data_IF_069642959561
#
_entry.id   IF_069642959561
#
_cell.length_a   1.000
_cell.length_b   1.000
_cell.length_c   1.000
_cell.angle_alpha   90.00
_cell.angle_beta   90.00
_cell.angle_gamma   90.00
#
_symmetry.space_group_name_H-M   'P 1'
#
loop_
_entity.id
_entity.type
_entity.pdbx_description
1 polymer ?
#
# COMPACT_ATOMS: atom_id res chain seq x y z
N UNK A 1 -19.14 -16.71 -26.56
CA UNK A 1 -18.90 -18.30 -26.99
C UNK A 1 -18.45 -18.45 -25.12
N UNK A 2 -18.89 -18.84 -24.35
CA UNK A 2 -18.74 -18.92 -22.71
C UNK A 2 -17.73 -20.26 -22.60
N UNK A 3 -17.20 -20.12 -22.06
CA UNK A 3 -15.90 -20.86 -21.96
C UNK A 3 -15.92 -21.06 -20.38
N UNK A 4 -17.38 -22.61 -20.39
CA UNK A 4 -17.40 -22.93 -19.16
C UNK A 4 -15.52 -24.01 -18.33
N UNK A 5 -15.34 -23.07 -17.13
CA UNK A 5 -14.07 -23.92 -16.86
C UNK A 5 -14.69 -25.05 -15.51
N UNK A 6 -13.92 -26.21 -15.33
CA UNK A 6 -14.63 -27.12 -14.75
C UNK A 6 -14.22 -26.65 -13.12
N UNK A 7 -14.73 -27.79 -12.14
CA UNK A 7 -14.95 -27.14 -10.60
C UNK A 7 -13.34 -27.87 -9.98
N UNK A 8 -12.50 -28.75 -10.77
CA UNK A 8 -11.11 -28.65 -10.80
C UNK A 8 -10.44 -27.90 -10.67
N UNK A 9 -10.21 -27.05 -11.80
CA UNK A 9 -9.24 -25.86 -11.85
C UNK A 9 -9.23 -25.05 -10.98
N UNK A 10 -10.52 -24.33 -10.37
CA UNK A 10 -10.78 -23.37 -8.85
C UNK A 10 -10.72 -24.08 -7.75
N UNK A 11 -10.44 -25.32 -7.49
CA UNK A 11 -9.92 -26.10 -6.48
C UNK A 11 -8.62 -26.19 -6.07
N UNK A 12 -7.52 -26.13 -7.39
CA UNK A 12 -6.53 -25.93 -7.51
C UNK A 12 -5.98 -24.67 -7.41
N UNK A 13 -6.84 -23.12 -7.84
CA UNK A 13 -6.25 -21.86 -7.87
C UNK A 13 -6.75 -21.66 -6.18
N UNK A 14 -7.86 -22.13 -5.15
CA UNK A 14 -7.47 -22.03 -3.72
C UNK A 14 -5.99 -22.20 -3.10
N UNK A 15 -5.60 -23.52 -3.70
CA UNK A 15 -4.53 -24.11 -2.83
C UNK A 15 -3.47 -23.59 -3.01
N UNK A 16 -2.80 -23.26 -4.29
CA UNK A 16 -1.64 -22.54 -5.23
C UNK A 16 -1.72 -20.84 -4.68
N UNK A 17 -3.09 -19.92 -4.52
CA UNK A 17 -2.75 -18.79 -4.12
C UNK A 17 -2.55 -18.67 -2.85
N UNK A 18 -3.02 -19.86 -1.73
CA UNK A 18 -2.55 -20.01 -0.77
C UNK A 18 -0.86 -20.28 -0.86
N UNK A 19 -0.38 -21.58 -1.06
CA UNK A 19 0.96 -21.80 -1.45
C UNK A 19 1.59 -20.48 -1.93
N UNK A 20 1.11 -19.45 -2.55
CA UNK A 20 2.34 -18.66 -3.13
C UNK A 20 1.85 -17.66 -2.15
N UNK A 21 0.64 -17.25 -1.18
CA UNK A 21 0.58 -16.25 0.05
C UNK A 21 1.24 -16.72 1.43
N UNK A 22 1.86 -18.29 1.22
CA UNK A 22 2.98 -19.04 1.87
C UNK A 22 3.96 -18.99 1.45
N UNK A 23 4.09 -19.34 0.66
CA UNK A 23 6.01 -18.53 0.40
C UNK A 23 5.97 -17.25 0.50
N UNK A 24 5.23 -16.04 0.21
CA UNK A 24 5.40 -14.22 0.39
C UNK A 24 5.41 -14.37 2.13
N UNK A 25 4.66 -15.19 2.95
CA UNK A 25 4.78 -14.90 4.22
C UNK A 25 6.29 -16.13 5.30
N UNK A 26 6.98 -16.34 4.48
CA UNK A 26 7.95 -17.37 4.91
C UNK A 26 9.40 -16.90 4.90
N UNK A 27 9.60 -15.12 4.12
CA UNK A 27 10.79 -14.77 3.51
C UNK A 27 11.80 -15.04 5.19
N UNK A 28 12.90 -15.60 5.28
CA UNK A 28 13.75 -15.46 5.91
C UNK A 28 14.43 -14.35 5.08
N UNK A 29 15.18 -12.93 5.90
CA UNK A 29 16.62 -12.43 5.34
C UNK A 29 17.35 -13.15 4.11
N UNK A 30 17.21 -12.99 3.02
CA UNK A 30 18.55 -13.22 2.03
C UNK A 30 18.59 -12.13 1.39
N UNK A 31 19.29 -10.95 1.66
CA UNK A 31 19.92 -10.28 0.51
C UNK A 31 21.34 -10.64 0.16
N UNK A 32 21.74 -11.31 -0.77
CA UNK A 32 22.92 -11.56 -0.88
C UNK A 32 22.67 -11.48 -2.66
N UNK A 33 23.46 -10.99 -3.12
CA UNK A 33 23.70 -11.11 -4.88
C UNK A 33 22.93 -12.36 -5.39
N UNK A 34 21.43 -12.65 -5.68
CA UNK A 34 21.33 -13.70 -6.54
C UNK A 34 21.38 -14.70 -7.34
N UNK A 35 23.03 -14.08 -7.84
CA UNK A 35 23.62 -14.90 -9.04
C UNK A 35 24.21 -16.45 -8.95
N UNK A 36 24.20 -16.29 -7.15
CA UNK A 36 25.05 -17.84 -6.81
C UNK A 36 24.19 -18.93 -6.79
N UNK A 37 22.79 -19.08 -7.26
CA UNK A 37 22.37 -20.43 -6.91
C UNK A 37 20.93 -20.96 -8.15
N UNK A 38 21.56 -20.66 -9.35
CA UNK A 38 20.77 -21.44 -10.45
C UNK A 38 20.92 -22.96 -10.52
N UNK A 39 19.87 -23.62 -10.22
CA UNK A 39 19.88 -24.72 -10.21
C UNK A 39 19.58 -25.71 -11.77
N UNK A 40 20.36 -25.85 -12.54
CA UNK A 40 19.94 -26.50 -14.11
C UNK A 40 19.53 -27.58 -13.94
N UNK A 41 18.80 -28.01 -15.00
CA UNK A 41 18.47 -29.45 -15.82
C UNK A 41 19.43 -30.10 -15.90
N UNK A 42 20.48 -29.78 -16.27
CA UNK A 42 22.18 -30.35 -16.08
C UNK A 42 23.09 -29.52 -16.06
N UNK A 43 24.31 -30.28 -14.99
CA UNK A 43 25.67 -29.57 -14.86
C UNK A 43 26.20 -29.92 -15.95
N UNK A 44 26.93 -28.75 -16.66
CA UNK A 44 28.22 -29.05 -17.92
C UNK A 44 29.10 -28.33 -17.17
N UNK A 45 30.55 -29.28 -16.96
CA UNK A 45 31.96 -28.44 -16.59
C UNK A 45 32.61 -29.17 -17.24
N UNK A 46 33.85 -28.45 -17.53
CA UNK A 46 35.27 -28.67 -18.27
C UNK A 46 36.36 -29.76 -16.96
N UNK A 47 37.38 -29.86 -17.75
CA UNK A 47 38.12 -30.59 -17.31
C UNK A 47 38.85 -29.85 -16.47
N UNK A 48 38.44 -28.79 -15.78
CA UNK A 48 38.80 -28.14 -14.04
C UNK A 48 38.11 -28.37 -13.39
N UNK A 49 36.75 -28.76 -13.64
CA UNK A 49 35.03 -28.78 -12.98
C UNK A 49 34.66 -27.07 -13.10
N UNK A 50 34.93 -26.23 -14.03
CA UNK A 50 34.36 -24.99 -14.27
C UNK A 50 33.30 -25.28 -15.25
N UNK A 51 32.29 -24.37 -14.79
CA UNK A 51 31.10 -24.55 -15.39
C UNK A 51 30.95 -24.02 -17.25
N UNK A 52 30.93 -24.71 -18.22
CA UNK A 52 31.52 -24.55 -19.65
C UNK A 52 30.14 -24.83 -20.18
N UNK A 53 30.09 -24.27 -21.44
CA UNK A 53 28.38 -24.50 -22.85
C UNK A 53 27.73 -23.96 -22.19
N UNK A 54 26.36 -24.16 -23.05
CA UNK A 54 24.89 -23.97 -22.69
C UNK A 54 24.50 -24.32 -21.20
N UNK A 55 24.22 -23.70 -20.47
CA UNK A 55 23.06 -24.70 -19.34
C UNK A 55 21.84 -24.24 -19.37
N UNK A 56 20.85 -24.61 -19.18
CA UNK A 56 19.39 -24.58 -19.82
C UNK A 56 18.97 -25.09 -18.31
N UNK A 57 17.74 -24.12 -17.78
CA UNK A 57 16.70 -24.60 -16.53
C UNK A 57 15.56 -23.99 -16.94
N UNK A 58 14.60 -24.85 -16.85
CA UNK A 58 13.35 -24.78 -17.22
C UNK A 58 12.81 -24.49 -15.96
N UNK A 59 11.54 -22.93 -16.27
CA UNK A 59 10.77 -22.68 -15.39
C UNK A 59 10.01 -23.57 -14.67
N UNK A 60 9.81 -23.45 -13.38
CA UNK A 60 8.00 -24.37 -13.23
C UNK A 60 7.00 -23.37 -12.85
N UNK A 61 7.29 -21.64 -12.99
CA UNK A 61 5.95 -21.53 -13.00
C UNK A 61 5.73 -20.75 -14.28
N UNK A 62 6.52 -21.52 -15.85
CA UNK A 62 6.28 -20.78 -16.85
C UNK A 62 5.99 -22.37 -17.61
N UNK A 63 4.97 -23.25 -17.81
CA UNK A 63 5.40 -24.25 -18.28
C UNK A 63 6.09 -24.22 -19.93
N UNK A 64 7.38 -24.90 -20.20
CA UNK A 64 7.70 -24.96 -21.51
C UNK A 64 8.12 -23.30 -22.02
N UNK A 65 9.12 -22.86 -20.58
CA UNK A 65 9.92 -21.77 -20.99
C UNK A 65 10.80 -21.86 -20.01
N UNK A 66 11.96 -21.81 -20.56
CA UNK A 66 13.61 -21.98 -19.82
C UNK A 66 14.56 -20.53 -19.92
N UNK A 67 15.46 -21.06 -19.14
CA UNK A 67 16.29 -19.56 -19.06
C UNK A 67 17.43 -20.02 -19.32
N UNK A 68 18.66 -19.81 -20.27
CA UNK A 68 19.48 -20.30 -20.47
C UNK A 68 21.26 -19.05 -20.41
N UNK A 69 22.09 -19.96 -19.81
CA UNK A 69 23.22 -19.65 -19.41
C UNK A 69 24.42 -20.20 -20.24
N UNK A 70 25.30 -19.07 -21.31
CA UNK A 70 26.93 -20.04 -21.81
C UNK A 70 27.45 -19.28 -21.07
N UNK A 71 28.68 -20.45 -20.69
CA UNK A 71 29.88 -20.40 -19.76
C UNK A 71 30.70 -20.69 -20.63
N UNK A 72 32.41 -20.28 -20.41
CA UNK A 72 33.16 -20.40 -20.62
C UNK A 72 34.93 -20.54 -19.87
N UNK A 73 34.75 -21.46 -19.23
CA UNK A 73 35.95 -22.27 -18.24
C UNK A 73 35.46 -20.95 -16.81
N UNK A 74 33.88 -21.19 -16.66
CA UNK A 74 33.86 -20.63 -15.49
C UNK A 74 33.19 -19.36 -15.61
N UNK A 75 33.80 -18.52 -16.68
CA UNK A 75 32.83 -17.15 -17.06
C UNK A 75 31.62 -17.50 -17.14
N UNK A 76 30.96 -16.45 -17.21
CA UNK A 76 29.27 -16.39 -17.92
C UNK A 76 29.84 -15.14 -18.69
N UNK A 77 29.51 -14.98 -19.65
CA UNK A 77 29.74 -14.54 -21.32
C UNK A 77 28.04 -14.39 -21.49
N UNK A 78 26.87 -15.29 -21.57
CA UNK A 78 25.70 -14.81 -22.03
C UNK A 78 24.11 -15.39 -20.87
N UNK A 79 23.23 -14.25 -20.91
CA UNK A 79 21.98 -15.42 -20.15
C UNK A 79 21.10 -14.45 -21.72
N UNK A 80 20.14 -15.44 -21.56
CA UNK A 80 18.96 -15.41 -22.36
C UNK A 80 17.53 -15.64 -21.60
N UNK A 81 16.75 -14.93 -21.47
CA UNK A 81 14.90 -15.37 -20.61
C UNK A 81 14.24 -15.28 -22.04
N UNK A 82 12.99 -16.39 -21.50
CA UNK A 82 12.14 -16.62 -22.49
C UNK A 82 10.79 -16.56 -22.09
N UNK A 83 10.75 -16.10 -20.53
CA UNK A 83 9.67 -15.93 -19.56
C UNK A 83 9.04 -14.71 -19.96
N UNK A 84 9.59 -13.50 -20.17
CA UNK A 84 9.31 -12.39 -20.41
C UNK A 84 9.40 -11.90 -21.82
N UNK A 85 8.74 -10.48 -22.29
CA UNK A 85 8.95 -9.98 -23.38
C UNK A 85 8.67 -8.75 -23.02
N UNK A 86 9.77 -7.97 -24.24
CA UNK A 86 9.77 -6.30 -24.24
C UNK A 86 10.21 -5.73 -25.20
N UNK A 87 9.12 -4.99 -25.48
CA UNK A 87 8.97 -4.19 -27.34
C UNK A 87 9.08 -5.42 -28.01
N UNK A 88 8.42 -6.78 -28.21
CA UNK A 88 8.16 -7.62 -28.87
C UNK A 88 9.35 -8.40 -29.32
N UNK A 89 10.35 -8.66 -28.39
CA UNK A 89 11.49 -9.22 -28.45
C UNK A 89 10.94 -10.63 -26.90
N UNK A 90 10.29 -11.11 -28.01
CA UNK A 90 10.37 -12.86 -27.10
C UNK A 90 11.49 -13.28 -26.79
N UNK A 91 12.94 -13.19 -27.04
CA UNK A 91 14.03 -13.64 -26.50
C UNK A 91 14.93 -12.39 -25.70
N UNK A 92 14.71 -12.52 -24.57
CA UNK A 92 15.72 -11.63 -23.46
C UNK A 92 17.26 -11.44 -23.96
N UNK A 93 18.55 -11.09 -24.53
CA UNK A 93 19.69 -11.97 -24.77
C UNK A 93 20.96 -10.64 -23.91
N UNK A 94 21.28 -10.83 -22.85
CA UNK A 94 22.23 -10.36 -22.26
C UNK A 94 23.92 -10.83 -22.05
N UNK A 95 24.39 -9.89 -22.42
CA UNK A 95 25.86 -10.28 -22.90
C UNK A 95 26.67 -9.69 -22.01
N UNK A 96 28.03 -10.44 -21.38
CA UNK A 96 28.60 -10.45 -20.30
C UNK A 96 29.64 -9.76 -20.86
N UNK A 97 30.76 -8.88 -20.41
CA UNK A 97 32.17 -8.21 -20.74
C UNK A 97 32.79 -8.53 -19.07
N UNK A 98 33.77 -8.89 -18.82
CA UNK A 98 34.53 -9.26 -17.31
C UNK A 98 33.44 -9.54 -15.79
N UNK A 99 32.59 -10.59 -16.56
CA UNK A 99 31.38 -10.88 -15.41
C UNK A 99 30.39 -9.54 -15.12
N UNK A 100 30.64 -8.33 -16.07
CA UNK A 100 29.78 -7.57 -15.88
C UNK A 100 28.62 -7.00 -16.91
N UNK A 101 27.46 -6.99 -16.75
CA UNK A 101 26.18 -6.59 -17.52
C UNK A 101 27.28 -6.16 -18.65
N UNK A 102 26.91 -5.88 -19.76
CA UNK A 102 27.87 -5.39 -20.97
C UNK A 102 26.76 -4.51 -22.29
N UNK A 103 25.61 -5.51 -22.71
CA UNK A 103 24.87 -5.10 -23.73
C UNK A 103 23.96 -6.20 -23.43
N UNK A 104 22.32 -5.44 -23.90
CA UNK A 104 21.29 -6.11 -24.16
C UNK A 104 20.45 -6.22 -22.82
N UNK A 105 19.65 -7.70 -22.91
CA UNK A 105 18.77 -7.70 -21.77
C UNK A 105 18.80 -8.51 -20.55
N UNK A 106 18.19 -8.22 -19.25
CA UNK A 106 19.00 -8.89 -18.45
C UNK A 106 17.85 -8.88 -17.01
N UNK A 107 17.53 -9.96 -16.91
CA UNK A 107 16.41 -10.28 -16.64
C UNK A 107 16.53 -10.71 -14.44
N UNK A 108 16.17 -9.83 -13.80
CA UNK A 108 16.54 -10.17 -12.27
C UNK A 108 15.10 -9.99 -11.23
N UNK A 109 15.08 -11.03 -11.05
CA UNK A 109 13.99 -10.38 -9.12
C UNK A 109 14.12 -8.82 -8.38
N UNK A 110 13.61 -8.45 -7.77
CA UNK A 110 13.71 -7.46 -7.09
C UNK A 110 13.79 -8.52 -5.90
N UNK A 111 13.81 -7.45 -4.52
CA UNK A 111 13.37 -7.54 -3.26
C UNK A 111 12.27 -8.38 -2.88
N UNK A 112 11.27 -8.16 -3.63
CA UNK A 112 9.84 -8.64 -3.30
C UNK A 112 9.42 -9.68 -4.31
N UNK A 113 10.41 -10.25 -5.25
CA UNK A 113 10.02 -11.20 -6.46
C UNK A 113 9.59 -11.17 -7.49
N UNK A 114 9.54 -9.20 -7.93
CA UNK A 114 9.13 -8.85 -8.46
C UNK A 114 10.22 -8.97 -9.81
N UNK A 115 10.19 -9.35 -11.00
CA UNK A 115 10.97 -9.48 -11.73
C UNK A 115 11.17 -8.13 -12.64
N UNK A 116 12.40 -7.52 -12.92
CA UNK A 116 12.84 -6.25 -13.09
C UNK A 116 13.54 -6.43 -14.44
N UNK A 117 13.54 -5.80 -15.27
CA UNK A 117 14.60 -6.07 -16.51
C UNK A 117 15.48 -4.89 -17.12
N UNK A 118 16.77 -5.06 -17.31
CA UNK A 118 17.27 -3.92 -17.10
C UNK A 118 18.28 -4.13 -18.71
N UNK A 119 18.37 -3.01 -20.10
CA UNK A 119 19.11 -3.15 -20.98
C UNK A 119 19.99 -2.52 -21.04
N UNK A 120 21.17 -2.72 -21.44
CA UNK A 120 22.33 -2.18 -21.13
C UNK A 120 23.04 -2.05 -22.40
N UNK A 121 23.77 -1.05 -22.85
CA UNK A 121 24.17 -0.62 -23.81
C UNK A 121 25.88 -0.21 -23.36
N UNK A 122 27.11 -1.01 -24.23
CA UNK A 122 28.73 -0.89 -23.91
C UNK A 122 28.56 -0.81 -22.41
N UNK A 123 27.76 -1.19 -21.54
CA UNK A 123 28.07 -1.76 -19.85
C UNK A 123 27.74 -0.35 -19.26
N UNK A 124 26.55 0.68 -19.54
CA UNK A 124 25.81 1.45 -19.23
C UNK A 124 24.71 1.08 -19.39
N UNK A 125 23.76 1.23 -17.81
CA UNK A 125 22.18 0.99 -17.98
C UNK A 125 21.42 1.72 -18.83
N UNK A 126 20.97 1.45 -19.83
CA UNK A 126 20.35 2.31 -21.50
C UNK A 126 18.71 2.82 -20.51
N UNK A 127 18.03 1.36 -20.09
CA UNK A 127 16.72 1.42 -19.47
C UNK A 127 16.38 0.59 -18.43
N UNK A 128 15.46 0.80 -17.52
CA UNK A 128 14.88 -0.42 -17.15
C UNK A 128 13.35 -0.60 -17.03
N UNK A 129 12.88 -1.71 -17.01
CA UNK A 129 11.88 -2.09 -17.51
C UNK A 129 11.20 -2.87 -15.60
N UNK A 130 9.94 -2.05 -15.39
CA UNK A 130 9.49 -2.91 -14.22
C UNK A 130 8.22 -3.35 -14.50
N UNK A 131 7.39 -4.41 -13.54
CA UNK A 131 5.66 -4.80 -14.08
C UNK A 131 5.00 -4.55 -12.77
N UNK A 132 3.90 -4.28 -12.41
CA UNK A 132 3.06 -4.94 -11.45
C UNK A 132 3.07 -5.87 -10.88
N UNK A 133 2.88 -6.16 -9.51
CA UNK A 133 1.79 -7.78 -8.98
C UNK A 133 0.78 -7.96 -9.91
N UNK A 134 0.03 -6.74 -10.11
CA UNK A 134 -1.25 -7.67 -10.82
C UNK A 134 -1.12 -8.63 -12.24
N UNK A 135 0.28 -7.76 -12.44
CA UNK A 135 0.72 -8.05 -14.12
C UNK A 135 1.11 -9.26 -14.46
N UNK A 136 2.09 -9.87 -12.77
CA UNK A 136 2.41 -11.22 -12.66
C UNK A 136 1.26 -12.28 -12.37
N UNK A 137 0.69 -11.37 -11.40
CA UNK A 137 -0.52 -12.62 -10.87
C UNK A 137 -1.87 -12.98 -12.26
N UNK A 138 -1.50 -11.92 -13.22
CA UNK A 138 -2.52 -12.49 -14.49
C UNK A 138 -1.80 -13.33 -15.55
N UNK A 139 -0.44 -13.07 -15.57
CA UNK A 139 0.48 -14.16 -16.47
C UNK A 139 0.19 -15.73 -15.95
N UNK A 140 -0.39 -16.15 -14.07
CA UNK A 140 -0.85 -17.19 -13.70
C UNK A 140 -1.80 -18.00 -13.92
N UNK A 141 -2.93 -16.71 -13.94
CA UNK A 141 -4.49 -16.68 -14.40
C UNK A 141 -5.08 -17.25 -15.72
N UNK A 142 -4.21 -16.53 -16.93
CA UNK A 142 -4.44 -16.74 -18.13
C UNK A 142 -3.51 -16.47 -19.40
N UNK A 143 -2.44 -16.84 -19.14
CA UNK A 143 -0.69 -17.08 -19.52
C UNK A 143 -0.94 -16.02 -20.61
N UNK A 144 -1.45 -14.37 -19.86
CA UNK A 144 -1.11 -13.37 -20.59
C UNK A 144 -0.04 -12.45 -19.92
N UNK A 145 1.02 -12.48 -20.94
CA UNK A 145 2.11 -11.56 -20.68
C UNK A 145 2.42 -10.33 -19.74
N UNK A 146 2.93 -9.99 -18.84
CA UNK A 146 3.17 -9.00 -18.36
C UNK A 146 3.36 -7.69 -19.30
N UNK A 147 2.79 -6.98 -18.17
CA UNK A 147 2.91 -5.08 -19.15
C UNK A 147 4.02 -4.96 -18.61
N UNK A 148 5.00 -4.19 -19.31
CA UNK A 148 6.67 -3.67 -18.93
C UNK A 148 6.32 -2.08 -19.11
N UNK A 149 6.50 -1.42 -17.97
CA UNK A 149 6.62 -0.19 -17.82
C UNK A 149 8.38 0.28 -18.11
N UNK A 150 8.94 0.98 -18.96
CA UNK A 150 9.88 1.93 -18.81
C UNK A 150 10.01 3.14 -18.35
N UNK A 151 11.12 2.81 -17.34
CA UNK A 151 11.49 3.65 -16.41
C UNK A 151 12.55 4.76 -16.77
N UNK A 152 12.02 5.52 -16.26
CA UNK A 152 13.15 7.03 -16.78
C UNK A 152 13.61 7.52 -15.38
N UNK A 153 15.23 7.95 -15.41
CA UNK A 153 15.90 8.92 -13.81
C UNK A 153 16.38 9.83 -14.67
N UNK A 154 16.06 11.03 -13.47
CA UNK A 154 17.10 12.53 -13.72
C UNK A 154 17.55 12.24 -12.22
N UNK A 155 18.90 12.07 -12.45
CA UNK A 155 19.37 13.15 -11.43
C UNK A 155 19.21 11.76 -10.02
N UNK A 156 19.18 10.45 -10.53
CA UNK A 156 18.98 9.35 -9.75
C UNK A 156 17.52 8.76 -9.12
N UNK A 157 16.53 10.23 -9.09
CA UNK A 157 15.29 10.17 -9.55
C UNK A 157 14.33 9.59 -10.07
N UNK A 158 13.48 9.13 -9.97
CA UNK A 158 12.91 8.13 -11.25
C UNK A 158 11.81 9.48 -11.46
N UNK A 159 11.47 9.64 -13.07
CA UNK A 159 10.82 10.89 -13.64
C UNK A 159 10.05 9.92 -14.25
N UNK A 160 9.78 8.88 -14.73
CA UNK A 160 8.66 8.20 -15.29
C UNK A 160 8.93 6.73 -14.79
N UNK A 161 7.58 6.24 -15.09
CA UNK A 161 7.43 4.36 -14.33
C UNK A 161 7.34 3.99 -13.37
N UNK A 162 7.27 3.87 -13.11
CA UNK A 162 7.20 2.95 -11.34
C UNK A 162 7.97 2.72 -10.67
N UNK A 163 7.53 2.25 -9.37
CA UNK A 163 8.51 1.74 -8.18
C UNK A 163 8.03 1.50 -7.09
N UNK A 164 8.61 0.03 -6.27
CA UNK A 164 7.61 -0.48 -5.08
C UNK A 164 8.19 -0.25 -4.14
N UNK A 165 7.54 -0.06 -2.77
CA UNK A 165 7.97 0.04 -1.46
C UNK A 165 7.20 -0.56 -0.61
N UNK A 166 7.53 -1.67 -0.03
CA UNK A 166 7.18 -2.63 1.14
C UNK A 166 6.88 -1.95 2.49
N UNK A 167 5.78 -1.79 3.34
CA UNK A 167 5.72 -2.10 4.95
C UNK A 167 5.20 -3.01 5.99
N UNK A 168 5.97 -2.97 6.55
CA UNK A 168 4.91 -3.49 7.82
C UNK A 168 3.90 -3.51 8.43
N UNK A 169 2.66 -4.36 8.32
CA UNK A 169 1.99 -3.90 8.87
C UNK A 169 1.87 -5.36 10.42
N UNK A 170 1.22 -5.05 11.37
CA UNK A 170 1.12 -5.74 12.36
C UNK A 170 1.19 -7.20 11.72
N UNK A 171 0.18 -8.01 11.58
CA UNK A 171 -0.18 -9.16 11.31
C UNK A 171 0.06 -9.27 9.65
N UNK A 172 0.60 -8.34 8.74
CA UNK A 172 0.16 -8.35 7.23
C UNK A 172 1.32 -7.47 6.97
N UNK A 173 1.54 -7.72 5.38
CA UNK A 173 2.43 -6.92 4.74
C UNK A 173 1.67 -5.98 3.88
N UNK A 174 1.86 -4.91 3.18
CA UNK A 174 1.09 -3.47 2.08
C UNK A 174 2.66 -3.70 1.61
N UNK A 175 2.55 -4.03 0.18
CA UNK A 175 3.41 -3.66 -1.14
C UNK A 175 2.35 -2.75 -1.40
N UNK A 176 2.81 -1.76 -1.66
CA UNK A 176 2.99 -0.05 -2.33
C UNK A 176 3.52 -0.38 -3.57
N UNK A 177 2.71 0.34 -5.08
CA UNK A 177 3.36 0.46 -6.04
C UNK A 177 3.30 1.64 -6.30
N UNK A 178 3.94 2.94 -6.46
CA UNK A 178 3.86 4.22 -6.82
C UNK A 178 4.15 4.40 -8.40
N UNK A 179 3.33 4.99 -9.13
CA UNK A 179 3.41 5.67 -10.33
C UNK A 179 3.44 6.87 -10.80
N UNK A 180 5.03 7.42 -11.67
CA UNK A 180 5.08 8.25 -12.07
C UNK A 180 5.57 8.96 -13.48
N UNK A 181 4.94 9.97 -13.35
CA UNK A 181 4.80 10.64 -14.55
C UNK A 181 5.52 12.25 -14.55
N UNK A 182 6.43 12.65 -15.36
CA UNK A 182 7.39 13.37 -15.18
C UNK A 182 7.81 14.00 -13.59
N UNK A 183 7.95 13.02 -12.97
CA UNK A 183 8.57 13.66 -11.68
C UNK A 183 7.80 13.52 -10.72
N UNK A 184 6.39 13.46 -10.90
CA UNK A 184 4.87 13.28 -10.19
C UNK A 184 4.15 12.03 -10.07
N UNK A 185 4.35 11.58 -8.84
CA UNK A 185 2.91 10.47 -8.43
C UNK A 185 1.91 10.93 -9.10
N UNK A 186 1.17 9.85 -9.97
CA UNK A 186 -0.15 10.14 -10.67
C UNK A 186 -0.77 9.12 -10.07
N UNK A 187 -0.76 8.05 -9.23
CA UNK A 187 -1.57 7.15 -8.73
C UNK A 187 -0.75 5.95 -8.05
N UNK A 188 -1.07 5.76 -6.99
CA UNK A 188 -0.43 4.11 -6.10
C UNK A 188 -0.93 3.13 -6.05
N UNK A 189 -0.76 1.98 -6.42
CA UNK A 189 -1.85 0.60 -5.94
C UNK A 189 -0.91 0.04 -4.95
N UNK A 190 -2.12 -0.17 -4.08
CA UNK A 190 -1.81 -0.76 -2.89
C UNK A 190 -2.08 -2.29 -2.50
N UNK A 191 -1.18 -3.09 -2.51
CA UNK A 191 -1.55 -4.47 -2.40
C UNK A 191 -1.53 -4.99 -1.07
N UNK A 192 -2.60 -5.22 -0.46
CA UNK A 192 -2.56 -5.91 0.85
C UNK A 192 -2.65 -7.39 1.34
N UNK A 193 -1.72 -7.91 1.56
CA UNK A 193 -1.18 -9.48 1.81
C UNK A 193 -1.37 -10.13 2.91
N UNK A 194 -2.28 -10.71 3.38
CA UNK A 194 -2.38 -11.64 4.58
C UNK A 194 -2.97 -12.80 4.13
N UNK A 195 -2.55 -14.00 5.13
CA UNK A 195 -2.71 -15.51 4.89
C UNK A 195 -3.68 -16.13 4.33
N UNK A 196 -4.49 -15.63 4.32
CA UNK A 196 -5.74 -15.63 3.48
C UNK A 196 -6.65 -14.95 2.66
N UNK A 197 -6.20 -13.81 2.17
CA UNK A 197 -6.81 -12.99 1.72
C UNK A 197 -5.62 -12.05 0.72
N UNK A 198 -5.62 -11.45 -0.45
CA UNK A 198 -5.08 -10.85 -1.23
C UNK A 198 -5.81 -9.64 -1.49
N UNK A 199 -5.82 -8.23 -1.37
CA UNK A 199 -6.72 -7.30 -2.49
C UNK A 199 -5.91 -5.85 -2.67
N UNK A 200 -6.27 -5.32 -3.62
CA UNK A 200 -6.30 -4.17 -3.91
C UNK A 200 -6.96 -3.33 -4.49
N UNK A 201 -6.20 -2.48 -4.03
CA UNK A 201 -6.83 -1.10 -3.82
C UNK A 201 -6.28 0.54 -4.35
N UNK A 202 -6.42 1.32 -5.00
CA UNK A 202 -5.91 2.50 -5.87
C UNK A 202 -5.98 3.70 -5.35
N UNK A 203 -5.01 4.15 -4.87
CA UNK A 203 -4.72 5.85 -4.58
C UNK A 203 -4.91 6.85 -6.16
N UNK A 204 -5.75 7.41 -6.23
CA UNK A 204 -5.50 8.60 -7.79
C UNK A 204 -5.15 10.26 -7.15
N UNK A 205 -4.08 10.34 -7.08
CA UNK A 205 -3.71 11.61 -6.81
C UNK A 205 -4.78 12.93 -7.37
N UNK A 206 -5.33 13.90 -6.99
CA UNK A 206 -6.93 14.85 -7.19
C UNK A 206 -5.35 16.23 -7.18
N UNK A 207 -5.90 17.09 -7.83
CA UNK A 207 -5.05 18.73 -7.75
C UNK A 207 -5.48 19.14 -6.33
N UNK A 208 -6.56 18.75 -5.67
CA UNK A 208 -6.23 19.45 -4.06
C UNK A 208 -6.64 18.30 -3.00
N UNK A 209 -5.92 16.67 -2.98
CA UNK A 209 -6.72 15.46 -2.78
C UNK A 209 -6.42 14.56 -3.13
N UNK A 210 -7.35 13.29 -2.94
CA UNK A 210 -6.84 12.07 -3.13
C UNK A 210 -8.39 11.13 -3.27
N UNK A 211 -8.31 10.22 -4.11
CA UNK A 211 -9.56 8.90 -4.14
C UNK A 211 -8.82 7.95 -3.85
N UNK A 212 -9.34 7.38 -2.88
CA UNK A 212 -8.95 5.30 -2.86
C UNK A 212 -9.84 5.01 -3.61
N UNK A 213 -9.71 4.11 -4.42
CA UNK A 213 -11.01 3.31 -5.16
C UNK A 213 -10.54 1.65 -5.00
N UNK A 214 -11.60 0.99 -4.38
CA UNK A 214 -11.83 -0.28 -4.54
C UNK A 214 -12.55 -0.90 -5.98
N UNK A 215 -12.28 -1.10 -6.91
CA UNK A 215 -12.62 -1.86 -8.28
C UNK A 215 -13.95 -3.11 -7.55
N UNK A 216 -14.58 -3.07 -8.79
CA UNK A 216 -15.94 -4.02 -8.41
C UNK A 216 -15.10 -5.66 -9.03
N UNK A 217 -15.43 -6.73 -7.92
CA UNK A 217 -15.21 -7.75 -7.76
C UNK A 217 -15.92 -8.64 -8.88
N UNK A 218 -15.15 -8.36 -10.53
CA UNK A 218 -16.55 -10.04 -11.14
C UNK A 218 -16.13 -11.22 -10.92
N UNK A 219 -16.22 -12.44 -9.80
CA UNK A 219 -16.12 -13.63 -10.10
C UNK A 219 -17.01 -14.45 -8.97
N UNK A 220 -17.22 -15.13 -9.93
CA UNK A 220 -18.71 -16.53 -9.47
C UNK A 220 -18.11 -17.30 -8.01
N UNK A 221 -17.13 -17.34 -7.88
CA UNK A 221 -16.98 -17.93 -6.56
C UNK A 221 -16.05 -17.24 -5.52
N UNK A 222 -16.47 -16.34 -4.73
CA UNK A 222 -15.91 -15.26 -4.18
C UNK A 222 -17.04 -15.72 -2.98
N UNK A 223 -15.98 -15.51 -1.69
CA UNK A 223 -16.30 -15.45 -0.26
C UNK A 223 -17.54 -14.52 -0.05
N UNK A 224 -19.20 -15.11 0.51
CA UNK A 224 -20.29 -14.05 0.45
C UNK A 224 -19.57 -12.95 1.86
N UNK A 225 -18.74 -13.37 2.42
CA UNK A 225 -18.07 -12.44 3.54
C UNK A 225 -17.52 -11.56 2.39
N UNK A 226 -16.80 -11.25 1.12
CA UNK A 226 -16.21 -10.28 1.10
C UNK A 226 -17.20 -9.32 0.01
N UNK A 227 -17.43 -8.12 0.26
CA UNK A 227 -17.71 -7.02 -0.39
C UNK A 227 -17.16 -6.72 -1.78
N UNK A 228 -17.75 -7.37 -2.47
CA UNK A 228 -17.46 -7.51 -4.30
C UNK A 228 -17.68 -5.99 -5.12
N UNK A 229 -18.50 -5.33 -4.02
CA UNK A 229 -19.05 -3.89 -5.12
C UNK A 229 -17.92 -2.84 -4.72
N UNK A 230 -18.10 -1.69 -6.00
CA UNK A 230 -17.14 -0.74 -6.06
C UNK A 230 -17.61 -0.02 -5.10
N UNK A 231 -16.46 0.79 -4.51
CA UNK A 231 -16.25 1.43 -3.34
C UNK A 231 -15.24 2.67 -3.22
N UNK A 232 -15.51 3.79 -3.16
CA UNK A 232 -14.70 5.43 -3.54
C UNK A 232 -14.32 5.86 -2.25
N UNK A 233 -13.48 6.37 -1.72
CA UNK A 233 -13.23 7.53 -0.42
C UNK A 233 -12.87 8.36 -1.34
N UNK A 234 -12.90 9.69 -1.07
CA UNK A 234 -12.66 10.81 -1.28
C UNK A 234 -12.50 11.91 -0.99
N UNK A 235 -11.23 12.24 -0.85
CA UNK A 235 -10.98 13.07 0.13
C UNK A 235 -10.58 14.52 -0.43
N UNK A 236 -11.35 15.99 -0.20
CA UNK A 236 -10.97 16.84 -0.93
C UNK A 236 -10.50 18.00 0.29
N UNK A 237 -9.48 18.70 -0.30
CA UNK A 237 -8.84 19.85 0.21
C UNK A 237 -9.17 21.29 -0.11
N UNK A 238 -10.00 22.17 1.08
CA UNK A 238 -10.30 23.45 0.88
C UNK A 238 -9.49 24.44 1.07
N UNK A 239 -8.59 24.54 2.24
CA UNK A 239 -7.94 25.64 2.48
C UNK A 239 -6.56 24.83 3.42
N UNK A 240 -5.83 25.40 4.05
CA UNK A 240 -4.61 24.93 4.98
C UNK A 240 -5.61 24.00 6.51
N UNK A 241 -5.56 22.89 6.06
CA UNK A 241 -6.05 22.27 7.18
C UNK A 241 -7.88 21.41 7.24
N UNK A 242 -8.41 22.03 6.39
CA UNK A 242 -9.69 21.73 6.13
C UNK A 242 -10.21 21.37 4.57
N UNK A 243 -11.52 20.76 4.94
CA UNK A 243 -11.96 19.84 3.55
C UNK A 243 -12.77 18.58 3.97
N UNK A 244 -13.21 17.62 3.19
CA UNK A 244 -13.85 17.20 3.18
C UNK A 244 -14.16 15.83 2.52
N UNK A 245 -14.66 14.56 3.20
CA UNK A 245 -14.55 13.11 2.91
C UNK A 245 -16.25 12.68 2.74
N UNK A 246 -16.13 12.10 1.41
CA UNK A 246 -16.91 11.16 0.79
C UNK A 246 -16.96 9.96 0.47
N UNK A 247 -17.85 8.73 1.03
CA UNK A 247 -17.70 7.37 1.13
C UNK A 247 -18.64 7.20 0.15
N UNK A 248 -18.51 6.40 -0.95
CA UNK A 248 -19.42 6.00 -1.99
C UNK A 248 -19.00 4.65 -2.06
N UNK A 249 -20.56 3.89 -2.48
CA UNK A 249 -20.98 2.71 -2.80
C UNK A 249 -21.43 2.61 -4.04
N UNK A 250 -21.28 1.63 -4.75
CA UNK A 250 -22.02 1.41 -6.25
C UNK A 250 -22.66 3.14 -6.60
N UNK A 251 -21.76 4.16 -6.76
CA UNK A 251 -22.09 5.38 -6.60
C UNK A 251 -23.08 6.06 -5.88
N UNK A 252 -23.43 5.68 -4.93
CA UNK A 252 -24.57 6.18 -3.67
C UNK A 252 -23.83 6.57 -2.30
N UNK A 253 -23.44 7.86 -2.11
CA UNK A 253 -22.75 8.57 -1.20
C UNK A 253 -23.72 7.80 -0.02
N UNK A 254 -22.51 6.81 0.92
CA UNK A 254 -23.09 6.56 1.90
C UNK A 254 -22.88 7.02 3.46
N UNK A 255 -21.68 7.61 3.10
CA UNK A 255 -21.23 8.41 4.07
C UNK A 255 -20.56 10.08 3.94
N UNK A 256 -20.73 11.27 4.34
CA UNK A 256 -19.66 12.16 4.01
C UNK A 256 -19.84 12.97 5.53
N UNK A 257 -18.72 13.65 5.64
CA UNK A 257 -18.48 14.79 6.69
C UNK A 257 -17.71 15.89 6.02
N UNK A 258 -17.33 16.83 6.91
CA UNK A 258 -16.51 18.12 6.97
C UNK A 258 -15.01 17.58 8.08
N UNK A 259 -13.91 18.20 7.62
CA UNK A 259 -13.25 18.55 8.50
C UNK A 259 -12.12 19.56 8.33
N UNK A 260 -11.77 20.10 10.05
CA UNK A 260 -10.87 21.10 10.18
C UNK A 260 -10.11 20.92 10.80
N UNK A 261 -8.50 20.97 10.73
CA UNK A 261 -7.26 20.89 11.80
C UNK A 261 -7.10 22.36 11.95
N UNK A 262 -6.67 22.85 13.63
CA UNK A 262 -6.31 23.62 13.51
C UNK A 262 -5.99 23.74 14.91
N UNK A 263 -5.04 24.60 15.44
CA UNK A 263 -4.45 24.19 16.92
C UNK A 263 -5.42 24.83 17.91
N UNK A 264 -5.38 24.26 18.86
CA UNK A 264 -6.02 24.35 20.16
C UNK A 264 -5.35 25.87 21.10
N UNK A 265 -5.90 26.76 20.65
CA UNK A 265 -5.92 28.21 21.08
C UNK A 265 -7.21 28.65 21.55
N UNK A 266 -8.61 28.14 21.28
CA UNK A 266 -9.54 28.42 21.46
C UNK A 266 -10.36 27.51 21.96
N UNK A 267 -11.79 28.10 22.35
CA UNK A 267 -12.90 26.72 22.54
C UNK A 267 -13.11 26.13 21.46
N UNK A 268 -13.26 25.09 21.83
CA UNK A 268 -14.36 23.82 20.70
C UNK A 268 -15.30 24.18 20.08
N UNK A 269 -15.90 24.46 18.72
CA UNK A 269 -17.18 24.97 17.86
C UNK A 269 -18.09 23.94 18.98
N UNK A 270 -19.01 24.37 19.41
CA UNK A 270 -20.09 23.72 19.91
C UNK A 270 -21.13 23.24 18.36
N UNK A 271 -20.54 22.40 17.70
CA UNK A 271 -21.01 21.76 16.66
C UNK A 271 -21.20 20.30 17.13
N UNK A 272 -22.19 19.82 16.38
CA UNK A 272 -22.23 18.07 16.22
C UNK A 272 -20.87 17.45 15.73
N UNK A 273 -19.81 17.07 16.33
CA UNK A 273 -18.83 16.77 16.17
C UNK A 273 -18.07 15.04 16.57
N UNK A 274 -16.76 14.62 15.73
CA UNK A 274 -15.96 14.03 16.76
C UNK A 274 -14.53 14.77 16.84
N UNK A 275 -14.10 14.86 17.85
CA UNK A 275 -12.77 16.02 17.50
C UNK A 275 -11.60 14.55 18.05
N UNK A 276 -10.65 14.87 17.26
CA UNK A 276 -9.28 14.27 17.57
C UNK A 276 -8.06 14.88 18.36
N UNK A 277 -7.64 15.11 19.11
CA UNK A 277 -6.11 15.46 19.74
C UNK A 277 -4.80 14.93 19.03
N UNK A 278 -4.21 15.80 18.40
CA UNK A 278 -2.76 15.62 18.28
C UNK A 278 -1.93 16.17 19.43
N UNK A 279 -1.14 15.35 20.23
CA UNK A 279 -0.36 15.54 21.16
C UNK A 279 1.15 14.98 20.88
N UNK A 280 1.45 15.24 19.88
CA UNK A 280 3.05 15.12 19.86
C UNK A 280 4.08 15.91 20.50
N UNK A 281 4.95 15.83 19.91
CA UNK A 281 6.42 16.42 20.26
C UNK A 281 6.22 18.35 19.83
N UNK A 282 5.28 18.71 19.25
CA UNK A 282 4.92 20.22 19.30
C UNK A 282 4.58 20.87 20.36
N UNK A 283 5.03 22.18 20.59
CA UNK A 283 4.65 23.34 21.47
C UNK A 283 3.27 23.34 21.73
N UNK A 284 2.35 22.75 20.92
CA UNK A 284 1.14 23.33 20.93
C UNK A 284 -0.13 21.66 20.64
N UNK A 285 -1.54 21.78 21.07
CA UNK A 285 -2.03 21.07 20.63
C UNK A 285 -2.79 21.25 19.34
N UNK A 286 -3.07 19.96 18.40
CA UNK A 286 -3.74 20.21 17.21
C UNK A 286 -5.20 19.18 17.35
N UNK A 287 -6.00 20.11 17.11
CA UNK A 287 -7.14 19.57 16.96
C UNK A 287 -7.89 19.21 15.40
N UNK A 288 -8.52 17.85 15.33
CA UNK A 288 -8.82 17.38 14.31
C UNK A 288 -10.59 17.54 14.59
N UNK A 289 -11.10 18.47 14.01
CA UNK A 289 -12.99 18.17 14.66
C UNK A 289 -13.27 18.28 12.74
N UNK A 290 -14.58 16.83 13.03
CA UNK A 290 -15.32 16.50 11.97
C UNK A 290 -16.66 16.49 12.01
N UNK A 291 -17.57 17.28 11.46
CA UNK A 291 -18.54 17.89 11.53
C UNK A 291 -19.54 17.43 10.18
N UNK A 292 -20.90 17.78 10.17
CA UNK A 292 -21.86 18.17 9.48
C UNK A 292 -22.12 16.72 8.92
N UNK A 293 -21.66 15.64 9.88
CA UNK A 293 -21.94 14.39 8.91
C UNK A 293 -23.47 14.01 8.69
N UNK A 294 -23.32 13.22 7.54
CA UNK A 294 -24.49 12.31 6.83
C UNK A 294 -24.51 11.56 6.31
N UNK A 295 -25.31 10.78 6.34
CA UNK A 295 -25.56 9.02 5.80
C UNK A 295 -26.81 9.31 5.58
N UNK A 296 -26.75 8.54 3.60
CA UNK A 296 -27.87 8.40 3.43
C UNK A 296 -28.73 7.05 3.41
N UNK A 297 -28.16 6.14 4.24
CA UNK A 297 -28.49 4.56 4.48
C UNK A 297 -29.21 4.79 5.63
N UNK A 298 -30.29 4.15 5.32
CA UNK A 298 -31.53 3.46 7.12
C UNK A 298 -31.12 2.29 7.41
N UNK A 299 -29.92 1.66 6.62
CA UNK A 299 -29.60 0.61 6.74
C UNK A 299 -28.28 0.33 7.48
N UNK A 300 -27.72 1.06 8.69
CA UNK A 300 -26.90 1.68 8.91
C UNK A 300 -26.28 0.17 9.95
N UNK A 301 -26.14 -0.59 9.91
CA UNK A 301 -25.21 -2.01 10.71
C UNK A 301 -24.61 -2.69 9.51
N UNK A 302 -25.94 -3.06 8.68
CA UNK A 302 -25.11 -4.09 7.62
C UNK A 302 -24.30 -3.83 6.56
N UNK A 303 -24.11 -2.25 6.13
CA UNK A 303 -23.28 -1.83 5.28
C UNK A 303 -21.99 -1.50 6.23
N UNK A 304 -21.99 -1.36 7.20
CA UNK A 304 -20.26 -1.65 7.97
C UNK A 304 -20.06 -2.60 8.83
N UNK A 305 -20.63 -4.09 8.87
CA UNK A 305 -20.48 -5.11 9.05
C UNK A 305 -20.23 -5.78 8.73
N UNK A 306 -19.68 -5.35 7.18
CA UNK A 306 -18.97 -5.93 6.32
C UNK A 306 -17.05 -5.81 6.56
N UNK A 307 -16.41 -6.82 6.89
CA UNK A 307 -15.15 -5.85 7.49
C UNK A 307 -14.06 -6.25 5.43
N UNK A 308 -14.49 -5.13 5.25
CA UNK A 308 -13.89 -4.42 3.76
C UNK A 308 -12.54 -3.60 4.17
N UNK A 309 -11.87 -3.87 3.17
CA UNK A 309 -10.39 -3.11 3.87
C UNK A 309 -10.43 -1.47 3.52
N UNK A 310 -11.49 -0.98 2.66
CA UNK A 310 -12.15 0.60 3.04
C UNK A 310 -13.16 0.71 3.56
N UNK A 311 -13.86 0.00 4.61
CA UNK A 311 -14.44 0.13 5.69
C UNK A 311 -13.59 0.64 6.79
N UNK A 312 -12.76 -0.31 6.84
CA UNK A 312 -11.46 0.03 7.55
C UNK A 312 -10.57 1.22 7.70
N UNK A 313 -10.48 1.70 6.37
CA UNK A 313 -9.83 2.71 6.10
C UNK A 313 -10.08 3.68 5.94
N UNK A 314 -12.19 4.02 6.00
CA UNK A 314 -12.91 4.85 6.80
C UNK A 314 -13.33 5.23 8.02
N UNK A 315 -12.95 3.85 8.75
CA UNK A 315 -13.18 4.16 10.31
C UNK A 315 -12.06 4.74 10.64
N UNK A 316 -10.71 4.00 10.09
CA UNK A 316 -9.66 4.73 10.50
C UNK A 316 -9.44 6.49 10.66
N UNK A 317 -9.79 6.83 9.38
CA UNK A 317 -10.00 8.34 9.25
C UNK A 317 -11.20 8.90 9.55
N UNK A 318 -12.05 8.59 10.14
CA UNK A 318 -13.13 8.75 11.28
C UNK A 318 -12.84 9.12 12.67
N UNK A 319 -11.73 8.73 13.01
CA UNK A 319 -11.36 8.76 13.96
C UNK A 319 -10.20 9.51 14.62
N UNK A 320 -8.68 9.35 13.62
CA UNK A 320 -7.93 9.74 13.16
C UNK A 320 -7.56 10.96 12.41
N UNK A 321 -6.13 11.51 12.39
CA UNK A 321 -5.78 12.34 11.07
C UNK A 321 -5.89 11.84 10.11
N UNK A 322 -6.69 13.15 9.08
CA UNK A 322 -6.89 12.65 7.56
C UNK A 322 -5.46 13.04 7.20
N UNK A 323 -4.57 11.83 6.51
CA UNK A 323 -3.17 12.46 5.89
C UNK A 323 -2.88 13.18 4.53
N UNK A 324 -2.07 13.56 4.32
CA UNK A 324 -2.00 14.71 3.43
C UNK A 324 -0.58 14.10 2.81
N UNK A 325 -1.01 13.64 1.17
CA UNK A 325 -0.18 12.68 0.65
C UNK A 325 0.44 14.05 -0.58
N UNK A 326 1.63 13.65 -0.61
CA UNK A 326 2.72 14.46 -1.89
C UNK A 326 2.65 14.24 -3.13
N UNK A 327 2.79 14.43 -4.44
CA UNK A 327 2.94 13.69 -5.33
C UNK A 327 4.45 13.92 -5.47
N UNK A 328 5.22 14.48 -5.18
CA UNK A 328 6.35 15.00 -5.49
C UNK A 328 7.80 14.64 -4.29
N UNK A 329 6.93 14.45 -2.51
CA UNK A 329 7.76 13.95 -1.33
C UNK A 329 7.62 12.64 -1.08
N UNK A 330 7.85 11.46 -0.19
CA UNK A 330 8.14 10.58 0.13
C UNK A 330 6.75 10.40 1.46
N UNK A 331 6.01 9.58 0.93
CA UNK A 331 4.26 9.13 1.59
C UNK A 331 4.41 8.16 2.76
N UNK A 332 4.43 8.47 3.67
CA UNK A 332 3.79 7.49 4.62
C UNK A 332 2.55 6.84 4.54
N UNK A 333 2.49 6.08 3.91
CA UNK A 333 1.19 5.54 3.46
C UNK A 333 0.64 4.32 4.81
N UNK A 334 1.30 3.92 5.95
CA UNK A 334 0.93 3.21 6.72
C UNK A 334 -0.38 3.95 7.30
N UNK A 335 -0.14 5.31 7.34
CA UNK A 335 -1.38 5.63 8.14
C UNK A 335 -2.62 5.87 7.74
N UNK A 336 -3.03 5.18 6.77
CA UNK A 336 -4.33 4.72 6.37
C UNK A 336 -4.62 3.61 7.08
N UNK A 337 -3.89 2.65 7.34
CA UNK A 337 -3.63 1.88 7.82
C UNK A 337 -3.88 1.30 9.67
N UNK A 338 -3.41 2.24 10.05
CA UNK A 338 -2.89 2.10 11.12
C UNK A 338 -4.50 1.61 12.48
N UNK A 339 -4.62 1.25 13.17
CA UNK A 339 -6.05 0.29 14.04
C UNK A 339 -6.33 1.74 15.02
N UNK A 340 -7.41 1.67 15.68
CA UNK A 340 -7.56 2.81 15.86
C UNK A 340 -7.10 3.40 17.94
N UNK A 341 -5.56 3.76 17.46
CA UNK A 341 -5.01 3.94 18.50
C UNK A 341 -5.54 4.96 19.29
N UNK A 342 -6.24 5.90 18.82
CA UNK A 342 -6.30 7.03 19.74
C UNK A 342 -7.78 6.85 20.42
N UNK A 343 -8.83 6.02 19.63
CA UNK A 343 -9.62 5.05 21.04
C UNK A 343 -9.55 4.67 21.91
N UNK A 344 -8.27 4.45 21.88
CA UNK A 344 -7.91 3.90 23.19
C UNK A 344 -6.90 4.40 23.80
N UNK A 345 -6.30 5.63 23.50
CA UNK A 345 -5.39 6.69 24.40
C UNK A 345 -6.64 7.54 24.90
N UNK A 346 -7.69 7.51 24.50
CA UNK A 346 -8.71 8.51 25.04
C UNK A 346 -8.63 9.72 24.74
N UNK A 347 -8.59 10.37 23.22
CA UNK A 347 -8.23 11.69 22.36
C UNK A 347 -9.01 12.02 21.71
N UNK A 348 -10.06 11.13 22.06
CA UNK A 348 -11.11 11.83 21.32
C UNK A 348 -12.16 12.44 22.15
N UNK A 349 -12.98 13.49 21.30
CA UNK A 349 -14.01 14.06 22.35
C UNK A 349 -15.02 13.84 20.64
N UNK A 350 -16.62 13.22 21.74
CA UNK A 350 -18.26 13.17 20.85
C UNK A 350 -18.99 14.25 21.22
N UNK A 351 -19.08 15.51 20.60
CA UNK A 351 -20.33 16.20 20.49
C UNK A 351 -21.33 15.41 20.12
N UNK A 352 -22.41 15.94 20.91
CA UNK A 352 -23.69 15.47 20.65
C UNK A 352 -24.53 16.52 19.38
N UNK A 353 -25.91 15.98 19.63
CA UNK A 353 -26.63 17.13 18.54
C UNK A 353 -26.85 18.76 18.69
N UNK A 354 -26.64 18.55 20.36
CA UNK A 354 -26.69 20.07 20.41
C UNK A 354 -25.05 20.86 20.80
N UNK A 355 -24.33 20.18 19.89
CA UNK A 355 -23.19 20.38 20.49
C UNK A 355 -22.11 20.32 21.94
N UNK A 356 -23.07 19.82 22.85
CA UNK A 356 -22.47 19.45 24.02
C UNK A 356 -21.67 18.10 24.14
N UNK A 357 -20.12 18.33 25.16
CA UNK A 357 -19.36 16.85 25.13
C UNK A 357 -20.55 15.68 25.87
N UNK A 358 -20.26 15.03 25.53
CA UNK A 358 -21.17 13.50 25.27
C UNK A 358 -20.20 12.56 26.04
N UNK A 359 -19.30 12.25 25.53
CA UNK A 359 -18.22 11.36 25.52
C UNK A 359 -17.11 11.49 25.17
N UNK A 360 -16.08 11.21 25.67
CA UNK A 360 -14.59 11.55 25.57
C UNK A 360 -13.87 12.61 26.74
N UNK A 361 -12.84 13.62 26.05
CA UNK A 361 -11.90 14.25 26.68
C UNK A 361 -12.29 15.48 26.00
N UNK A 362 -12.40 16.45 26.83
CA UNK A 362 -12.94 18.01 26.42
C UNK A 362 -11.69 19.01 27.05
N UNK A 363 -10.69 19.19 25.77
CA UNK A 363 -9.46 19.79 26.13
C UNK A 363 -9.99 21.23 25.53
N UNK A 364 -9.20 22.12 26.76
CA UNK A 364 -9.76 23.60 26.57
C UNK A 364 -8.51 24.31 26.81
N UNK A 365 -7.81 25.46 26.09
CA UNK A 365 -6.63 26.44 26.52
C UNK A 365 -7.05 27.76 26.54
N UNK A 366 -6.76 28.72 27.88
CA UNK A 366 -7.19 29.71 28.57
C UNK A 366 -5.51 30.42 28.69
N UNK A 367 -5.30 31.31 28.06
CA UNK A 367 -4.02 31.64 27.46
C UNK A 367 -2.65 30.75 27.71
N UNK A 368 -1.72 30.01 29.08
CA UNK A 368 -0.93 29.26 28.10
C UNK A 368 -1.75 28.20 29.42
N UNK A 369 -2.24 28.32 29.97
CA UNK A 369 -2.73 26.69 30.69
C UNK A 369 -4.19 26.28 30.22
N UNK A 370 -3.89 24.97 30.35
CA UNK A 370 -4.76 23.81 29.55
C UNK A 370 -6.10 23.81 30.85
N UNK A 371 -7.11 23.20 30.46
CA UNK A 371 -8.33 22.48 31.60
C UNK A 371 -8.47 21.24 30.49
N UNK A 372 -9.21 20.15 31.11
CA UNK A 372 -9.60 18.95 30.85
C UNK A 372 -10.98 18.48 31.73
N UNK A 373 -11.58 18.21 30.95
CA UNK A 373 -12.70 17.25 31.44
C UNK A 373 -13.11 16.01 31.16
N UNK A 374 -13.34 15.23 31.41
CA UNK A 374 -13.80 13.98 30.86
C UNK A 374 -15.29 13.97 30.82
N UNK A 375 -15.77 13.11 29.79
CA UNK A 375 -17.41 12.93 30.00
C UNK A 375 -17.18 11.04 29.71
N UNK A 376 -18.96 10.92 30.21
CA UNK A 376 -18.93 9.40 29.81
C UNK A 376 -20.52 9.78 29.85
N UNK A 377 -21.40 9.68 28.52
CA UNK A 377 -23.05 9.78 28.51
C UNK A 377 -23.59 11.03 28.80
N UNK A 378 -23.05 12.26 28.71
CA UNK A 378 -23.15 13.76 28.92
C UNK A 378 -22.44 14.01 30.32
N UNK A 379 -22.12 13.41 30.84
CA UNK A 379 -21.85 13.77 32.62
C UNK A 379 -20.31 13.69 32.99
N UNK A 380 -19.71 14.93 33.48
CA UNK A 380 -18.63 14.80 34.02
C UNK A 380 -17.69 14.13 35.30
N UNK A 381 -17.07 13.11 34.17
CA UNK A 381 -16.60 12.32 35.60
C UNK A 381 -15.25 12.82 36.03
N UNK A 382 -14.38 13.25 35.64
CA UNK A 382 -13.21 14.13 35.38
C UNK A 382 -12.88 15.41 35.24
N UNK A 383 -12.03 16.07 36.01
CA UNK A 383 -11.95 17.31 35.90
C UNK A 383 -10.21 17.83 36.51
N UNK A 384 -9.54 18.54 35.13
CA UNK A 384 -8.64 19.11 35.89
C UNK A 384 -8.64 20.47 35.12
N UNK A 385 -7.70 21.55 35.93
CA UNK A 385 -7.26 22.71 35.28
C UNK A 385 -5.61 23.17 35.85
N UNK A 386 -5.43 24.40 35.34
CA UNK A 386 -4.35 25.00 35.50
C UNK A 386 -3.54 23.78 35.18
N UNK A 387 -3.28 23.26 33.80
CA UNK A 387 -2.37 22.38 33.70
C UNK A 387 -1.31 22.73 32.59
N UNK A 388 -0.47 22.54 32.57
CA UNK A 388 0.82 23.36 31.51
C UNK A 388 0.67 22.16 30.45
N UNK A 389 1.04 22.25 29.14
CA UNK A 389 1.49 21.30 27.94
C UNK A 389 1.88 20.31 28.11
N UNK A 390 3.25 20.33 28.97
CA UNK A 390 3.73 19.19 29.67
C UNK A 390 3.19 18.43 30.40
N UNK A 391 2.55 18.83 31.82
CA UNK A 391 1.67 17.88 32.53
C UNK A 391 0.50 17.48 32.10
N UNK A 392 -0.27 17.84 30.88
CA UNK A 392 -0.62 17.05 29.81
C UNK A 392 -0.54 16.15 29.38
N UNK A 393 0.94 16.58 28.42
CA UNK A 393 1.41 14.87 27.74
C UNK A 393 1.59 13.64 28.69
N UNK A 394 2.20 14.30 30.01
CA UNK A 394 2.40 13.32 30.60
C UNK A 394 1.16 13.00 31.36
N UNK A 395 0.22 12.86 31.21
CA UNK A 395 -1.29 12.00 31.54
C UNK A 395 -1.62 11.25 30.69
N UNK A 396 -1.23 11.24 29.60
CA UNK A 396 -2.01 10.64 28.30
C UNK A 396 -0.49 9.37 27.71
N UNK A 397 0.54 10.07 27.72
CA UNK A 397 1.67 9.56 27.38
C UNK A 397 2.29 9.28 28.71
N UNK A 398 2.52 8.14 29.48
CA UNK A 398 3.42 7.90 30.09
C UNK A 398 4.65 7.79 29.41
N UNK A 399 5.81 9.03 29.80
CA UNK A 399 6.92 8.75 29.25
C UNK A 399 7.47 7.41 29.33
N UNK A 400 7.44 6.38 28.21
CA UNK A 400 8.33 5.16 28.84
C UNK A 400 9.60 5.69 29.03
N UNK A 401 10.36 5.43 30.45
CA UNK A 401 11.58 5.57 31.01
C UNK A 401 12.58 4.86 30.25
#
# INVERSE_FOLDING_TARGET
MQIKYSHTAIQKLMNKAIEIAFFLITLPFYTQNNMEHYTYDQEILDENNLRHGTLVATSYLFEGLAYKHVYQHGLLLQTTDFRYQVNHQKELIGNFKNNLPYEGYFVFENEFEIPEISYYEKGEIHTIYRTTLSDILEIELTGKMPVWVACSFKEGVLFDGLCHEQFKLDDGHLLVTEFFKNGERTHVSFWLLAMHYAETIRLNFLTNGYEIIKERIEAEDIDPEIDTREQRLKIVFNEQGSGNLSFEKEKEVIAQYEFKEYELSRKISAIPSIVNYVLNASQTIRCFQKYNFKSVTSNSEKDFYNPSLMNSIYSNLLYNRIPKFSTTEKNEYTTLFQEQQDLESGLLLFLNQEGKPEHGLLLEQENEVYQYSKFKEGTKTEHKEQLTLKNLKQLFFQEEQ
#
